data_IF_472898680200
#
_entry.id   IF_472898680200
#
_cell.length_a   1.000
_cell.length_b   1.000
_cell.length_c   1.000
_cell.angle_alpha   90.00
_cell.angle_beta   90.00
_cell.angle_gamma   90.00
#
_symmetry.space_group_name_H-M   'P 1'
#
loop_
_entity.id
_entity.type
_entity.pdbx_description
1 polymer ?
#
# COMPACT_ATOMS: atom_id res chain seq x y z
N UNK A 1 4.16 -4.89 6.46
CA UNK A 1 3.21 -4.59 5.02
C UNK A 1 3.54 -5.60 3.97
N UNK A 2 5.06 -5.49 3.28
CA UNK A 2 5.28 -6.10 2.50
C UNK A 2 5.03 -7.76 2.56
N UNK A 3 5.69 -8.51 2.93
CA UNK A 3 5.27 -9.78 3.36
C UNK A 3 3.72 -9.95 3.08
N UNK A 4 3.12 -9.43 4.23
CA UNK A 4 1.19 -9.27 3.56
C UNK A 4 0.90 -8.93 2.44
N UNK A 5 1.55 -7.92 1.37
CA UNK A 5 1.36 -7.99 0.28
C UNK A 5 1.97 -8.97 -0.57
N UNK A 6 3.24 -9.54 -0.56
CA UNK A 6 3.17 -10.41 -1.79
C UNK A 6 2.60 -11.89 -1.24
N UNK A 7 2.35 -12.25 0.00
CA UNK A 7 1.36 -13.05 -0.01
C UNK A 7 0.20 -13.44 -0.12
N UNK A 8 -0.71 -12.03 -0.34
CA UNK A 8 -1.81 -11.85 -0.80
C UNK A 8 -2.06 -11.93 -2.62
N UNK A 9 -0.90 -11.01 -2.82
CA UNK A 9 -0.37 -11.63 -4.67
C UNK A 9 -0.39 -12.75 -4.93
N UNK A 10 0.39 -13.12 -4.03
CA UNK A 10 0.56 -14.88 -4.27
C UNK A 10 -0.31 -15.58 -4.57
N UNK A 11 -1.50 -15.72 -3.44
CA UNK A 11 -2.60 -16.16 -3.44
C UNK A 11 -3.06 -15.75 -4.90
N UNK A 12 -3.68 -14.44 -4.83
CA UNK A 12 -4.55 -13.86 -6.06
C UNK A 12 -3.64 -13.85 -7.39
N UNK A 13 -2.71 -14.15 -7.33
CA UNK A 13 -1.62 -14.33 -9.29
C UNK A 13 -2.05 -16.04 -9.18
N UNK A 14 -2.09 -16.88 -8.21
CA UNK A 14 -2.72 -18.79 -8.43
C UNK A 14 -4.01 -18.69 -9.17
N UNK A 15 -4.73 -18.02 -8.03
CA UNK A 15 -6.06 -17.93 -8.62
C UNK A 15 -6.05 -17.45 -9.45
N UNK A 16 -5.65 -16.53 -10.42
CA UNK A 16 -5.49 -15.97 -11.68
C UNK A 16 -4.82 -16.75 -12.74
N UNK A 17 -4.26 -17.78 -12.42
CA UNK A 17 -3.89 -18.81 -12.99
C UNK A 17 -2.23 -18.16 -14.03
N UNK A 18 -1.76 -17.77 -12.79
CA UNK A 18 -0.80 -16.90 -13.44
C UNK A 18 0.50 -17.71 -12.74
N UNK A 19 1.26 -18.03 -12.86
CA UNK A 19 2.76 -18.95 -12.13
C UNK A 19 3.79 -18.11 -12.24
N UNK A 20 4.53 -17.31 -13.34
CA UNK A 20 5.32 -16.62 -12.82
C UNK A 20 5.55 -15.15 -13.49
N UNK A 21 6.10 -14.15 -12.25
CA UNK A 21 5.44 -12.92 -11.93
C UNK A 21 6.72 -12.79 -10.94
N UNK A 22 6.97 -11.10 -11.33
CA UNK A 22 8.23 -10.29 -10.86
C UNK A 22 7.53 -10.40 -9.06
N UNK A 23 8.19 -10.00 -8.20
CA UNK A 23 8.04 -9.24 -7.00
C UNK A 23 7.23 -8.57 -6.81
N UNK A 24 7.39 -7.29 -7.56
CA UNK A 24 6.76 -5.66 -7.66
C UNK A 24 5.20 -6.11 -8.25
N UNK A 25 4.95 -7.05 -9.51
CA UNK A 25 3.75 -7.61 -9.55
C UNK A 25 2.79 -8.13 -8.64
N UNK A 26 3.54 -9.38 -7.76
CA UNK A 26 3.09 -9.71 -6.94
C UNK A 26 2.63 -9.12 -5.90
N UNK A 27 3.43 -7.37 -5.51
CA UNK A 27 3.31 -6.47 -4.39
C UNK A 27 2.00 -6.02 -4.96
N UNK A 28 1.88 -5.48 -6.15
CA UNK A 28 0.57 -4.87 -6.68
C UNK A 28 -0.60 -5.31 -6.59
N UNK A 29 -0.76 -6.61 -7.19
CA UNK A 29 -1.91 -7.84 -7.35
C UNK A 29 -2.37 -7.76 -5.85
N UNK A 30 -1.39 -7.85 -5.15
CA UNK A 30 -1.82 -7.66 -3.45
C UNK A 30 -2.04 -6.73 -2.65
N UNK A 31 -1.84 -5.43 -3.60
CA UNK A 31 -2.49 -3.62 -3.06
C UNK A 31 -4.35 -4.27 -3.33
N UNK A 32 -4.46 -4.57 -5.20
CA UNK A 32 -5.24 -4.89 -5.31
C UNK A 32 -6.51 -5.62 -4.95
N UNK A 33 -5.88 -6.79 -4.63
CA UNK A 33 -6.95 -7.85 -3.75
C UNK A 33 -7.29 -7.68 -2.52
N UNK A 34 -6.32 -6.65 -1.54
CA UNK A 34 -6.49 -5.99 -0.34
C UNK A 34 -7.77 -5.54 -0.85
N UNK A 35 -7.43 -4.32 -1.29
CA UNK A 35 -8.17 -3.26 -1.90
C UNK A 35 -10.21 -3.94 -2.17
N UNK A 36 -9.68 -4.85 -2.63
CA UNK A 36 -11.00 -5.18 -3.08
C UNK A 36 -11.26 -6.02 -2.27
N UNK A 37 -11.07 -6.51 -1.73
CA UNK A 37 -11.49 -7.52 -0.33
C UNK A 37 -12.13 -6.28 1.26
N UNK A 38 -10.97 -5.32 1.03
CA UNK A 38 -11.29 -4.26 1.94
C UNK A 38 -12.86 -3.62 1.43
N UNK A 39 -12.42 -3.20 0.07
CA UNK A 39 -13.91 -2.54 -0.35
C UNK A 39 -15.59 -3.30 -0.43
N UNK A 40 -15.23 -4.54 -0.25
CA UNK A 40 -16.27 -5.45 -0.12
C UNK A 40 -16.78 -5.31 1.51
N UNK A 41 -16.01 -5.61 2.15
CA UNK A 41 -16.03 -5.79 3.75
C UNK A 41 -16.39 -4.27 4.50
N UNK A 42 -15.93 -3.48 3.73
CA UNK A 42 -16.24 -2.02 4.32
C UNK A 42 -18.08 -1.29 4.17
N UNK A 43 -18.61 -2.47 2.95
CA UNK A 43 -19.69 -2.04 2.78
C UNK A 43 -20.97 -3.07 4.21
N UNK A 44 -20.51 -3.85 4.78
CA UNK A 44 -20.81 -3.93 5.98
C UNK A 44 -20.51 -4.36 6.97
N UNK A 45 -19.12 -3.79 7.06
CA UNK A 45 -18.77 -3.75 8.46
C UNK A 45 -17.17 -2.98 8.54
N UNK A 46 -16.93 -2.12 9.61
CA UNK A 46 -16.00 -1.13 9.52
C UNK A 46 -14.69 -1.37 9.78
N UNK A 47 -13.65 -0.83 8.93
CA UNK A 47 -12.48 -1.80 8.92
C UNK A 47 -11.28 -1.55 10.46
N UNK A 48 -11.31 -1.47 11.29
CA UNK A 48 -11.03 -1.84 12.79
C UNK A 48 -9.91 -2.81 12.35
N UNK A 49 -9.46 -2.92 14.01
CA UNK A 49 -8.51 -4.34 14.09
C UNK A 49 -8.82 -5.51 14.09
N UNK A 50 -10.34 -5.47 14.19
CA UNK A 50 -10.87 -6.97 14.08
C UNK A 50 -11.08 -7.63 12.14
N UNK A 51 -11.09 -6.82 11.41
CA UNK A 51 -10.70 -7.02 9.86
C UNK A 51 -8.94 -6.68 9.67
N UNK A 52 -8.43 -6.13 10.29
CA UNK A 52 -7.19 -5.74 9.81
C UNK A 52 -6.10 -7.15 10.10
N UNK A 53 -6.06 -7.78 11.54
CA UNK A 53 -5.59 -8.59 12.54
C UNK A 53 -5.62 -9.95 11.27
N UNK A 54 -6.72 -10.56 10.76
CA UNK A 54 -6.99 -11.77 9.82
C UNK A 54 -6.16 -11.51 8.71
N UNK A 55 -6.11 -10.10 7.79
CA UNK A 55 -6.00 -9.75 7.01
C UNK A 55 -4.43 -10.11 7.22
N UNK A 56 -3.90 -9.67 8.44
CA UNK A 56 -2.07 -9.32 8.68
C UNK A 56 -1.72 -11.27 8.67
N UNK A 57 -2.54 -11.65 9.10
CA UNK A 57 -2.38 -13.01 9.80
C UNK A 57 -2.06 -13.85 8.46
N UNK A 58 -3.10 -13.94 7.82
CA UNK A 58 -3.74 -14.87 6.26
C UNK A 58 -2.40 -14.07 5.40
N UNK A 59 -1.66 -12.84 5.11
CA UNK A 59 -1.06 -12.69 4.29
C UNK A 59 0.34 -13.52 4.83
N UNK A 60 0.77 -13.22 6.11
CA UNK A 60 1.87 -13.49 6.43
C UNK A 60 2.06 -14.81 6.53
N UNK A 61 1.29 -15.43 6.82
CA UNK A 61 0.96 -17.24 6.34
C UNK A 61 1.20 -17.62 5.23
N UNK A 62 0.57 -16.89 4.01
CA UNK A 62 0.46 -17.34 3.00
C UNK A 62 1.87 -16.96 2.28
N UNK A 63 2.91 -15.97 2.17
CA UNK A 63 4.04 -15.32 2.58
C UNK A 63 5.36 -16.61 2.45
N UNK A 64 4.95 -17.13 3.99
CA UNK A 64 5.66 -18.61 4.06
C UNK A 64 5.29 -20.00 3.08
N UNK A 65 3.74 -20.09 3.46
CA UNK A 65 3.55 -21.36 2.84
C UNK A 65 4.23 -21.54 1.02
N UNK A 66 3.46 -20.05 0.62
CA UNK A 66 4.25 -19.78 -0.92
C UNK A 66 5.92 -19.61 -0.82
N UNK A 67 6.64 -19.54 -0.08
CA UNK A 67 8.09 -19.55 0.11
C UNK A 67 8.82 -18.30 -0.36
N UNK A 68 7.70 -16.83 -0.65
CA UNK A 68 8.31 -15.64 -1.31
C UNK A 68 9.52 -15.16 -0.49
N UNK A 69 9.93 -15.29 0.49
CA UNK A 69 11.32 -14.80 1.44
C UNK A 69 12.22 -15.34 0.20
N UNK A 70 12.44 -16.25 0.02
CA UNK A 70 13.62 -17.03 -1.20
C UNK A 70 13.22 -16.09 -2.32
N UNK A 71 12.44 -15.13 -2.82
CA UNK A 71 12.14 -14.90 -4.10
C UNK A 71 12.91 -13.32 -3.68
N UNK A 72 12.43 -12.78 -2.23
CA UNK A 72 13.23 -11.70 -1.82
C UNK A 72 14.18 -11.70 -1.79
N UNK A 73 14.70 -12.93 -0.94
CA UNK A 73 16.16 -13.04 -0.96
C UNK A 73 16.84 -12.91 -1.74
N UNK A 74 16.79 -13.52 -3.14
CA UNK A 74 17.33 -13.41 -4.38
C UNK A 74 17.48 -11.97 -4.76
N UNK A 75 16.53 -11.49 -5.23
CA UNK A 75 16.50 -10.46 -5.19
C UNK A 75 17.58 -9.38 -4.56
N UNK A 76 17.75 -9.28 -2.98
CA UNK A 76 18.60 -8.45 -2.57
C UNK A 76 20.09 -9.28 -3.11
N UNK A 77 20.19 -10.11 -2.96
CA UNK A 77 21.65 -10.95 -3.42
C UNK A 77 21.71 -10.33 -4.56
N UNK A 78 20.67 -10.71 -5.76
CA UNK A 78 21.47 -10.24 -6.87
C UNK A 78 21.89 -8.16 -7.11
N UNK A 79 20.71 -7.39 -6.64
CA UNK A 79 21.13 -5.87 -6.36
C UNK A 79 21.84 -5.02 -5.59
N UNK A 80 22.25 -5.88 -4.67
CA UNK A 80 23.76 -5.83 -3.39
C UNK A 80 23.12 -3.98 -2.57
N UNK A 81 24.28 -3.58 -2.48
CA UNK A 81 23.96 -2.30 -2.27
C UNK A 81 22.82 -0.69 -2.83
N UNK A 82 23.32 -0.94 -3.85
CA UNK A 82 22.55 0.20 -4.46
C UNK A 82 21.07 0.02 -4.30
N UNK A 83 20.14 -1.22 -4.25
CA UNK A 83 18.83 -0.74 -3.85
C UNK A 83 18.95 -0.93 -2.34
N UNK A 84 19.64 -1.39 -1.51
CA UNK A 84 19.56 -0.95 0.07
C UNK A 84 19.96 0.20 0.40
N UNK A 85 20.78 1.04 -0.38
CA UNK A 85 20.74 2.90 -0.42
C UNK A 85 19.70 3.17 -0.22
N UNK A 86 18.69 3.32 -1.71
CA UNK A 86 17.66 4.11 -2.41
C UNK A 86 16.70 3.59 -1.89
N UNK A 87 16.52 2.29 -1.18
CA UNK A 87 15.17 2.08 -0.12
C UNK A 87 15.55 2.61 0.97
N UNK A 88 16.68 2.70 1.63
CA UNK A 88 16.99 3.54 3.00
C UNK A 88 16.51 5.28 2.98
N UNK A 89 16.95 5.85 1.74
CA UNK A 89 16.62 6.98 1.44
C UNK A 89 15.14 7.08 1.29
N UNK A 90 14.14 5.98 0.82
CA UNK A 90 12.89 6.25 0.66
C UNK A 90 12.15 5.97 1.74
N UNK A 91 12.75 5.62 3.08
CA UNK A 91 11.90 5.34 4.11
C UNK A 91 12.47 6.41 4.85
N UNK A 92 13.84 7.04 4.74
CA UNK A 92 13.96 8.18 5.45
C UNK A 92 12.78 9.15 5.31
N UNK A 93 13.28 9.49 3.81
CA UNK A 93 12.14 10.62 2.99
C UNK A 93 10.79 10.24 3.90
N UNK A 94 10.27 8.84 3.79
CA UNK A 94 8.83 8.87 4.30
C UNK A 94 8.49 9.03 5.98
N UNK A 95 9.33 8.91 6.70
CA UNK A 95 9.58 9.27 8.29
C UNK A 95 8.67 10.40 8.31
N UNK A 96 9.19 11.71 7.65
CA UNK A 96 8.83 12.95 8.09
C UNK A 96 7.39 13.10 8.00
N UNK A 97 7.12 14.13 9.09
CA UNK A 97 5.79 14.39 8.37
C UNK A 97 5.55 15.20 7.36
N UNK A 98 4.25 15.02 6.90
CA UNK A 98 2.99 15.70 5.87
C UNK A 98 3.89 16.87 5.38
N UNK A 99 4.70 16.76 4.47
CA UNK A 99 5.15 18.08 3.99
C UNK A 99 3.81 19.01 2.50
N UNK A 100 3.23 18.17 1.88
CA UNK A 100 2.07 18.75 1.28
C UNK A 100 1.36 18.76 2.60
N UNK A 101 0.41 19.40 2.68
CA UNK A 101 -1.01 19.43 3.37
C UNK A 101 -1.96 19.36 2.40
N UNK A 102 -2.98 18.12 2.71
CA UNK A 102 -4.63 18.27 2.62
C UNK A 102 -4.94 19.06 2.19
N UNK A 103 -5.64 19.32 1.10
CA UNK A 103 -6.92 20.38 0.54
C UNK A 103 -8.08 20.01 1.58
N UNK A 104 -8.16 21.23 2.70
CA UNK A 104 -9.49 20.91 3.82
C UNK A 104 -9.04 19.83 4.41
N UNK A 105 -7.81 18.98 4.67
CA UNK A 105 -7.74 17.80 5.91
C UNK A 105 -8.88 16.78 5.52
N UNK A 106 -9.14 16.59 4.23
CA UNK A 106 -10.37 15.24 3.84
C UNK A 106 -9.68 14.22 4.69
N UNK A 107 -8.30 13.59 4.25
CA UNK A 107 -8.18 12.48 3.83
C UNK A 107 -8.22 11.75 5.52
N UNK A 108 -7.73 12.15 6.20
CA UNK A 108 -7.32 11.64 7.46
C UNK A 108 -9.00 11.54 8.25
N UNK A 109 -9.73 12.63 8.57
CA UNK A 109 -11.37 12.25 8.33
C UNK A 109 -11.67 10.90 7.85
N UNK A 110 -11.45 11.13 6.77
CA UNK A 110 -12.34 10.24 5.86
C UNK A 110 -11.40 8.51 5.93
N UNK A 111 -10.18 8.42 6.24
CA UNK A 111 -9.57 7.13 6.54
C UNK A 111 -10.12 6.55 7.76
N UNK A 112 -10.07 7.61 8.77
CA UNK A 112 -10.60 7.74 10.28
C UNK A 112 -12.02 6.74 9.87
N UNK A 113 -13.12 7.85 9.33
CA UNK A 113 -14.82 7.34 9.30
C UNK A 113 -15.34 5.72 8.83
N UNK A 114 -13.94 5.50 7.77
CA UNK A 114 -14.19 3.97 7.11
C UNK A 114 -13.58 3.07 8.47
N UNK A 115 -12.68 3.33 9.13
CA UNK A 115 -12.04 2.43 9.83
C UNK A 115 -13.02 2.01 11.17
N UNK A 116 -13.91 3.38 11.70
CA UNK A 116 -14.61 3.19 12.82
C UNK A 116 -16.18 2.76 12.49
N UNK A 117 -16.43 3.29 11.35
CA UNK A 117 -18.18 3.13 10.71
C UNK A 117 -18.17 2.60 9.30
N UNK A 118 -17.05 2.44 8.76
CA UNK A 118 -17.81 1.79 6.80
C UNK A 118 -17.95 2.62 6.16
N UNK A 119 -18.68 2.07 5.30
CA UNK A 119 -18.87 2.51 4.23
C UNK A 119 -20.43 2.92 4.42
N UNK A 120 -20.63 4.00 4.64
CA UNK A 120 -22.51 4.37 4.27
C UNK A 120 -23.13 5.65 3.46
N UNK A 121 -24.19 4.82 3.21
CA UNK A 121 -25.24 5.30 1.72
C UNK A 121 -25.46 7.00 2.03
N UNK A 122 -25.04 7.74 1.31
CA UNK A 122 -25.57 8.84 0.97
C UNK A 122 -24.50 10.25 2.57
N UNK A 123 -23.42 9.49 2.61
CA UNK A 123 -22.62 10.31 3.42
C UNK A 123 -22.31 11.73 2.76
N UNK A 124 -22.35 11.97 1.63
CA UNK A 124 -21.90 13.02 0.98
C UNK A 124 -23.03 14.34 1.46
N UNK A 125 -24.49 13.69 1.77
CA UNK A 125 -25.45 14.33 2.55
C UNK A 125 -24.79 15.75 3.42
N UNK A 126 -24.28 14.63 4.76
CA UNK A 126 -24.16 15.11 5.63
C UNK A 126 -22.84 15.85 5.78
N UNK A 127 -22.07 15.53 4.83
CA UNK A 127 -20.28 16.21 4.41
C UNK A 127 -19.82 15.27 2.99
N UNK A 128 -19.80 16.88 1.88
CA UNK A 128 -19.33 16.93 0.29
C UNK A 128 -17.76 15.96 0.56
N UNK A 129 -17.31 16.58 1.67
CA UNK A 129 -15.85 16.50 1.83
C UNK A 129 -15.89 15.06 2.27
N UNK A 130 -16.41 14.23 2.88
CA UNK A 130 -16.52 12.78 3.21
C UNK A 130 -17.12 11.86 2.10
N UNK A 131 -17.83 12.26 1.54
CA UNK A 131 -18.18 11.65 -0.07
C UNK A 131 -16.60 11.80 -1.15
N UNK A 132 -15.85 12.39 -0.85
CA UNK A 132 -14.78 12.55 -1.72
C UNK A 132 -13.59 11.02 -1.46
N UNK A 133 -14.09 9.94 -1.21
CA UNK A 133 -12.90 9.04 -0.72
C UNK A 133 -13.14 8.34 -2.30
N UNK A 134 -11.34 7.70 -1.64
CA UNK A 134 -10.94 6.81 -3.47
C UNK A 134 -10.88 5.92 -2.85
N UNK A 135 -10.61 4.35 -3.84
CA UNK A 135 -10.11 3.18 -2.88
C UNK A 135 -8.99 3.50 -2.18
N UNK A 136 -7.77 4.35 -2.13
CA UNK A 136 -6.73 4.43 -1.57
C UNK A 136 -7.20 4.94 -0.23
N UNK A 137 -7.67 5.38 -0.11
CA UNK A 137 -8.74 5.80 1.38
C UNK A 137 -9.06 4.22 2.14
N UNK A 138 -9.58 3.51 1.16
CA UNK A 138 -10.04 1.90 1.76
C UNK A 138 -9.05 1.20 2.42
N UNK A 139 -8.08 1.32 1.03
CA UNK A 139 -6.73 0.43 1.96
C UNK A 139 -6.25 0.69 2.77
N UNK A 140 -6.15 2.24 2.79
CA UNK A 140 -4.74 2.78 4.20
C UNK A 140 -6.18 2.62 5.26
N UNK A 141 -7.04 2.89 5.41
CA UNK A 141 -8.50 2.15 6.42
C UNK A 141 -8.48 1.10 6.85
N UNK A 142 -7.88 -0.10 5.98
CA UNK A 142 -7.80 -1.18 6.60
C UNK A 142 -6.29 -1.86 7.59
N UNK A 143 -5.53 -0.95 7.17
CA UNK A 143 -4.44 -0.95 8.20
C UNK A 143 -4.02 0.00 9.11
N UNK A 144 -4.74 1.11 9.58
CA UNK A 144 -4.52 2.55 9.87
C UNK A 144 -4.55 2.25 11.45
N UNK A 145 -5.35 1.02 11.48
CA UNK A 145 -5.39 0.62 13.48
C UNK A 145 -3.69 0.29 14.01
N UNK A 146 -3.03 -0.61 13.47
CA UNK A 146 -2.19 -0.87 14.43
C UNK A 146 -1.00 -1.21 13.19
N UNK A 147 -0.92 -1.28 12.17
CA UNK A 147 0.10 -1.38 10.84
C UNK A 147 0.65 -0.53 10.42
N UNK A 148 -0.16 0.65 10.38
CA UNK A 148 0.27 2.05 9.88
C UNK A 148 -0.42 3.08 10.13
N UNK A 149 -0.30 3.38 11.34
CA UNK A 149 -0.99 4.35 12.12
C UNK A 149 -0.80 5.81 12.24
N UNK A 150 -0.03 6.21 11.00
CA UNK A 150 0.60 7.42 10.19
C UNK A 150 0.23 7.51 8.97
N UNK A 151 -0.54 6.45 8.53
CA UNK A 151 -0.93 6.64 6.96
C UNK A 151 0.23 6.68 6.05
N UNK A 152 1.51 6.41 5.99
CA UNK A 152 2.55 5.95 5.67
C UNK A 152 2.75 5.06 4.29
N UNK A 153 1.45 3.84 4.02
CA UNK A 153 1.47 3.14 3.13
C UNK A 153 2.17 3.84 1.74
N UNK A 154 2.02 5.14 1.37
CA UNK A 154 3.32 6.04 -0.08
C UNK A 154 4.41 5.07 0.07
N UNK A 155 5.48 5.46 1.20
CA UNK A 155 6.19 4.64 1.29
C UNK A 155 6.59 3.34 0.60
N UNK A 156 5.81 2.49 1.01
CA UNK A 156 5.39 1.05 0.51
C UNK A 156 5.77 1.05 -1.18
N UNK A 157 4.90 1.54 -1.20
CA UNK A 157 4.26 1.83 -2.70
C UNK A 157 5.33 2.24 -3.43
N UNK A 158 6.26 3.48 -3.05
CA UNK A 158 7.64 4.03 -3.50
C UNK A 158 8.54 2.90 -3.31
N UNK A 159 8.85 2.19 -2.50
CA UNK A 159 9.31 0.77 -2.60
C UNK A 159 9.22 -0.26 -3.31
N UNK A 160 8.18 -0.28 -3.58
CA UNK A 160 7.78 -1.32 -4.78
C UNK A 160 7.71 -1.28 -6.08
N UNK A 161 7.92 0.53 -6.17
CA UNK A 161 8.17 1.20 -7.76
C UNK A 161 10.00 0.85 -7.68
N UNK A 162 10.46 0.84 -6.36
CA UNK A 162 12.25 0.77 -6.51
C UNK A 162 12.39 -0.65 -7.04
N UNK A 163 11.22 -1.72 -6.16
CA UNK A 163 11.48 -2.78 -6.89
C UNK A 163 11.60 -3.29 -8.05
N UNK A 164 10.57 -2.86 -9.13
CA UNK A 164 10.34 -2.83 -10.35
C UNK A 164 11.35 -2.17 -10.83
N UNK A 165 11.87 -1.14 -10.74
CA UNK A 165 13.04 -0.39 -11.46
C UNK A 165 14.64 -1.59 -11.40
N UNK A 166 14.66 -2.06 -10.33
CA UNK A 166 15.62 -2.71 -10.50
C UNK A 166 15.62 -4.52 -10.92
N UNK A 167 14.27 -4.67 -10.76
CA UNK A 167 13.75 -6.30 -11.71
C UNK A 167 13.70 -5.84 -13.01
N UNK A 168 13.28 -4.81 -13.88
CA UNK A 168 13.28 -4.17 -15.23
C UNK A 168 14.36 -3.76 -15.90
N UNK A 169 15.25 -3.38 -15.14
CA UNK A 169 16.76 -2.53 -15.09
C UNK A 169 16.32 -1.28 -15.27
N UNK A 170 15.24 -0.73 -15.67
CA UNK A 170 14.66 1.03 -16.15
C UNK A 170 15.25 1.88 -15.24
N UNK A 171 16.70 2.21 -15.14
CA UNK A 171 17.22 3.10 -14.42
C UNK A 171 16.92 4.57 -15.07
N UNK A 172 16.56 5.09 -16.23
CA UNK A 172 15.40 6.10 -16.33
C UNK A 172 14.34 6.46 -15.15
N UNK A 173 14.23 5.80 -14.65
CA UNK A 173 12.90 6.43 -14.04
C UNK A 173 13.26 6.12 -12.47
N UNK A 174 14.18 6.14 -12.28
CA UNK A 174 15.60 7.19 -11.34
C UNK A 174 15.36 8.76 -11.45
N UNK A 175 15.43 9.01 -12.51
CA UNK A 175 15.00 10.56 -12.15
C UNK A 175 13.82 11.13 -11.86
N UNK A 176 12.81 9.91 -11.82
CA UNK A 176 11.27 11.04 -10.93
C UNK A 176 11.39 10.78 -9.97
N UNK A 177 12.16 9.89 -9.04
CA UNK A 177 12.49 9.55 -7.68
C UNK A 177 12.32 11.03 -6.45
N UNK A 178 12.95 11.99 -7.16
CA UNK A 178 13.19 13.21 -6.15
C UNK A 178 12.04 13.52 -6.07
N UNK A 179 10.85 14.07 -7.10
CA UNK A 179 9.42 14.49 -7.01
C UNK A 179 8.68 13.03 -6.31
N UNK A 180 8.71 12.22 -6.44
CA UNK A 180 7.91 11.35 -6.09
C UNK A 180 8.27 11.19 -4.06
N UNK A 181 9.52 11.29 -3.57
CA UNK A 181 9.77 12.25 -2.42
C UNK A 181 8.78 12.40 -1.70
N UNK A 182 8.48 14.13 -2.39
CA UNK A 182 7.43 14.73 -2.07
C UNK A 182 6.02 14.09 -1.66
N UNK A 183 5.54 13.05 -2.01
CA UNK A 183 4.36 12.43 -1.93
C UNK A 183 4.39 11.74 -1.34
N UNK A 184 5.62 10.93 -0.95
CA UNK A 184 6.16 9.62 0.17
C UNK A 184 5.39 9.90 0.90
N UNK A 185 5.74 11.40 1.42
CA UNK A 185 5.31 11.62 3.39
C UNK A 185 3.83 12.35 3.36
N UNK A 186 3.19 12.35 2.04
CA UNK A 186 1.72 12.67 2.01
C UNK A 186 1.05 11.84 2.48
N UNK A 187 -0.69 11.35 3.03
CA UNK A 187 -1.75 10.38 3.50
C UNK A 187 -2.08 10.00 2.04
N UNK A 188 -2.40 11.21 1.50
CA UNK A 188 -3.21 11.46 0.07
C UNK A 188 -1.95 11.31 -0.88
N UNK A 189 -1.89 10.31 -2.06
CA UNK A 189 -1.13 10.12 -2.87
C UNK A 189 -2.07 10.79 -4.40
N UNK A 190 -3.36 11.77 -4.25
CA UNK A 190 -4.23 11.89 -5.44
C UNK A 190 -3.13 13.41 -6.06
N UNK A 191 -2.16 13.38 -5.78
CA UNK A 191 -1.17 14.62 -6.19
C UNK A 191 -0.45 13.97 -7.33
N UNK A 192 0.26 12.63 -7.21
CA UNK A 192 0.80 12.64 -8.78
C UNK A 192 0.64 11.50 -9.64
N UNK A 193 -1.01 11.42 -9.66
CA UNK A 193 -1.78 11.38 -10.50
C UNK A 193 -2.39 12.21 -11.55
N UNK A 194 -2.75 13.17 -11.11
CA UNK A 194 -3.03 14.59 -11.91
C UNK A 194 -1.82 15.16 -12.83
#
# INVERSE_FOLDING_TARGET
>A
LLPVLLGFGSIFMKLSGIYKSNISLKILTGIISITTIFTITAFFFPLNVLVEAPILFIGLAAFFYFKEYKSVWNFFAEHQWGFCVLAFITVFFGSYYPFILDHFGYYVPTVKWISEVGLVKGISNLDLVLGQMSMWHIFQAGFSNFSDPFLRLNTIVLITYLIYIFEKKCWINLIILPALYLFAQSPSPDLPVI
#
